data_IF_239574809245
#
_entry.id   IF_239574809245
#
_cell.length_a   1.000
_cell.length_b   1.000
_cell.length_c   1.000
_cell.angle_alpha   90.00
_cell.angle_beta   90.00
_cell.angle_gamma   90.00
#
_symmetry.space_group_name_H-M   'P 1'
#
loop_
_entity.id
_entity.type
_entity.pdbx_description
1 polymer ?
#
# COMPACT_ATOMS: atom_id res chain seq x y z
N UNK A 1 -19.43 -35.81 -51.52
CA UNK A 1 -18.36 -35.18 -51.16
C UNK A 1 -18.77 -33.45 -50.97
N UNK A 2 -18.40 -32.56 -50.13
CA UNK A 2 -18.67 -31.39 -50.27
C UNK A 2 -20.17 -31.52 -48.95
N UNK A 3 -20.44 -30.60 -48.02
CA UNK A 3 -19.32 -29.26 -46.98
C UNK A 3 -19.62 -29.49 -45.99
N UNK A 4 -18.49 -30.26 -44.79
CA UNK A 4 -18.62 -29.51 -43.69
C UNK A 4 -18.40 -27.86 -43.44
N UNK A 5 -18.58 -27.10 -42.53
CA UNK A 5 -18.38 -25.79 -42.42
C UNK A 5 -19.93 -25.26 -42.13
N UNK A 6 -20.61 -25.51 -40.85
CA UNK A 6 -21.30 -24.01 -40.73
C UNK A 6 -21.40 -24.62 -38.86
N UNK A 7 -20.17 -24.14 -37.86
CA UNK A 7 -20.78 -24.42 -36.44
C UNK A 7 -19.46 -23.50 -35.85
N UNK A 8 -18.20 -22.63 -36.26
CA UNK A 8 -17.35 -22.66 -35.39
C UNK A 8 -16.84 -20.71 -35.93
N UNK A 9 -18.78 -20.08 -35.38
CA UNK A 9 -18.46 -18.38 -35.92
C UNK A 9 -19.16 -17.39 -34.46
N UNK A 10 -19.84 -18.46 -33.02
CA UNK A 10 -20.36 -17.24 -32.78
C UNK A 10 -19.91 -17.38 -31.14
N UNK A 11 -18.57 -18.31 -30.84
CA UNK A 11 -18.04 -18.41 -29.36
C UNK A 11 -16.64 -17.47 -29.88
N UNK A 12 -16.46 -16.98 -30.36
CA UNK A 12 -15.19 -15.73 -30.05
C UNK A 12 -15.53 -14.25 -29.86
N UNK A 13 -16.73 -14.30 -29.06
CA UNK A 13 -17.45 -12.48 -28.90
C UNK A 13 -17.76 -12.27 -27.51
N UNK A 14 -17.07 -13.24 -26.73
CA UNK A 14 -17.58 -13.08 -24.96
C UNK A 14 -16.17 -13.18 -24.03
N UNK A 15 -14.64 -13.08 -24.81
CA UNK A 15 -13.65 -13.42 -23.88
C UNK A 15 -12.43 -12.36 -24.07
N UNK A 16 -12.70 -11.31 -25.21
CA UNK A 16 -12.03 -9.97 -25.34
C UNK A 16 -12.23 -8.83 -24.81
N UNK A 17 -12.55 -9.10 -23.29
CA UNK A 17 -12.87 -7.50 -23.32
C UNK A 17 -12.36 -7.71 -21.40
N UNK A 18 -12.03 -8.90 -20.66
CA UNK A 18 -11.15 -8.89 -19.71
C UNK A 18 -10.00 -8.07 -19.66
N UNK A 19 -9.10 -8.24 -20.46
CA UNK A 19 -7.86 -7.45 -20.70
C UNK A 19 -7.67 -6.32 -20.89
N UNK A 20 -7.02 -5.47 -20.24
CA UNK A 20 -6.61 -4.41 -20.29
C UNK A 20 -7.75 -3.16 -20.61
N UNK A 21 -8.58 -2.84 -19.61
CA UNK A 21 -8.54 -1.32 -18.70
C UNK A 21 -8.20 -1.57 -17.28
N UNK A 22 -7.22 -1.32 -16.92
CA UNK A 22 -7.05 -0.64 -15.54
C UNK A 22 -7.61 0.72 -15.46
N UNK A 23 -8.55 0.49 -15.34
CA UNK A 23 -9.94 1.79 -14.64
C UNK A 23 -9.49 2.68 -13.70
N UNK A 24 -9.01 3.85 -14.57
CA UNK A 24 -7.95 4.97 -13.46
C UNK A 24 -9.06 5.30 -12.33
N UNK A 25 -10.37 4.85 -12.02
CA UNK A 25 -10.97 5.29 -10.78
C UNK A 25 -10.89 4.41 -10.40
N UNK A 26 -10.79 2.94 -10.31
CA UNK A 26 -10.45 2.00 -9.57
C UNK A 26 -9.10 2.04 -8.51
N UNK A 27 -7.96 2.53 -9.69
CA UNK A 27 -6.89 2.65 -9.26
C UNK A 27 -6.45 4.02 -8.38
N UNK A 28 -7.26 5.21 -8.55
CA UNK A 28 -7.38 5.78 -7.58
C UNK A 28 -8.03 5.76 -6.35
N UNK A 29 -8.93 5.01 -6.71
CA UNK A 29 -9.48 4.16 -5.14
C UNK A 29 -8.81 3.23 -4.24
N UNK A 30 -8.07 2.27 -5.11
CA UNK A 30 -7.09 1.40 -4.29
C UNK A 30 -5.98 2.57 -3.51
N UNK A 31 -5.48 3.08 -4.70
CA UNK A 31 -4.23 4.85 -3.63
C UNK A 31 -4.82 4.83 -2.63
N UNK A 32 -5.87 6.06 -2.38
CA UNK A 32 -6.60 6.27 -1.33
C UNK A 32 -6.70 5.07 -0.45
N UNK A 33 -7.37 4.01 -0.78
CA UNK A 33 -7.30 3.05 0.72
C UNK A 33 -5.72 3.02 1.01
N UNK A 34 -4.77 2.37 0.36
CA UNK A 34 -3.52 2.58 1.06
C UNK A 34 -3.66 3.71 1.87
N UNK A 35 -3.26 4.62 1.50
CA UNK A 35 -3.17 5.91 2.62
C UNK A 35 -3.97 6.41 3.57
N UNK A 36 -4.88 6.26 3.81
CA UNK A 36 -5.83 6.26 4.32
C UNK A 36 -5.70 4.54 5.62
N UNK A 37 -5.44 3.37 5.27
CA UNK A 37 -4.97 2.52 5.72
C UNK A 37 -3.60 3.56 6.95
N UNK A 38 -2.53 3.72 6.55
CA UNK A 38 -1.57 4.48 7.12
C UNK A 38 -2.12 5.05 7.68
N UNK A 39 -3.07 6.02 7.72
CA UNK A 39 -3.46 7.71 8.17
C UNK A 39 -4.39 6.60 9.73
N UNK A 40 -5.01 5.25 9.68
CA UNK A 40 -5.57 4.89 10.22
C UNK A 40 -4.50 4.49 11.63
N UNK A 41 -3.57 3.89 11.01
CA UNK A 41 -2.09 3.35 12.08
C UNK A 41 -1.56 4.25 13.19
N UNK A 42 -1.87 5.85 12.17
CA UNK A 42 -1.90 6.84 13.54
C UNK A 42 -2.53 7.12 14.25
N UNK A 43 -4.01 6.71 14.34
CA UNK A 43 -5.17 7.14 14.60
C UNK A 43 -5.21 6.07 15.97
N UNK A 44 -5.05 5.08 15.64
CA UNK A 44 -5.13 3.96 16.75
C UNK A 44 -3.78 3.80 17.30
N UNK A 45 -2.57 3.90 16.86
CA UNK A 45 -1.56 4.39 17.53
C UNK A 45 -1.67 5.44 19.11
N UNK A 46 -2.69 6.73 18.83
CA UNK A 46 -2.85 7.18 19.63
C UNK A 46 -3.85 7.06 20.77
N UNK A 47 -4.71 5.69 19.58
CA UNK A 47 -5.53 5.24 20.98
C UNK A 47 -4.74 4.34 22.14
N UNK A 48 -5.49 3.68 22.84
CA UNK A 48 -5.39 2.80 23.96
C UNK A 48 -5.42 1.69 23.57
N UNK A 49 -5.99 1.39 22.65
CA UNK A 49 -6.07 -0.13 21.83
C UNK A 49 -4.82 -0.67 21.63
N UNK A 50 -4.26 -1.30 21.81
CA UNK A 50 -3.26 -1.95 21.31
C UNK A 50 -3.60 -3.60 20.11
N UNK A 51 -4.95 -3.63 20.29
CA UNK A 51 -5.39 -4.97 19.45
C UNK A 51 -5.91 -4.22 18.17
N UNK A 52 -6.40 -2.96 18.23
CA UNK A 52 -6.44 -2.11 17.07
C UNK A 52 -5.64 -1.80 15.96
N UNK A 53 -4.38 -1.07 16.69
CA UNK A 53 -3.14 -0.81 16.13
C UNK A 53 -2.31 -2.23 15.45
N UNK A 54 -2.42 -2.98 16.29
CA UNK A 54 -1.88 -4.36 15.63
C UNK A 54 -2.46 -5.08 15.02
N UNK A 55 -3.36 -4.97 14.33
CA UNK A 55 -4.62 -5.39 13.08
C UNK A 55 -4.07 -4.86 11.85
N UNK A 56 -3.22 -3.65 11.74
CA UNK A 56 -2.86 -3.50 10.87
C UNK A 56 -1.71 -3.98 10.12
N UNK A 57 -1.19 -4.88 11.36
CA UNK A 57 0.01 -5.35 11.24
C UNK A 57 0.11 -6.53 10.94
N UNK A 58 -0.89 -7.04 11.21
CA UNK A 58 -1.32 -8.27 11.36
C UNK A 58 -0.90 -9.81 10.34
N UNK A 59 -0.79 -9.50 8.89
CA UNK A 59 -0.27 -9.85 8.41
C UNK A 59 1.14 -9.77 7.96
N UNK A 60 2.00 -8.84 8.76
CA UNK A 60 3.38 -8.63 8.52
C UNK A 60 5.00 -9.64 9.16
N UNK A 61 4.36 -10.43 9.99
CA UNK A 61 4.84 -11.59 10.44
C UNK A 61 5.61 -11.04 12.09
N UNK A 62 5.33 -9.19 12.29
CA UNK A 62 5.59 -8.74 13.58
C UNK A 62 4.92 -9.45 14.46
N UNK A 63 5.56 -9.35 15.64
CA UNK A 63 4.57 -9.60 16.78
C UNK A 63 4.00 -8.70 17.21
N UNK A 64 3.03 -8.98 18.44
CA UNK A 64 2.07 -7.55 19.03
C UNK A 64 2.94 -6.63 19.90
N UNK A 65 3.86 -7.81 21.04
CA UNK A 65 4.81 -7.27 21.83
C UNK A 65 6.04 -6.66 21.29
N UNK A 66 6.62 -6.63 19.82
CA UNK A 66 7.67 -5.84 19.15
C UNK A 66 7.16 -4.72 18.48
N UNK A 67 5.89 -4.03 18.69
CA UNK A 67 5.15 -3.31 17.88
C UNK A 67 4.62 -2.51 18.96
N UNK A 68 4.68 -2.93 20.26
CA UNK A 68 4.59 -1.66 21.74
C UNK A 68 5.42 -0.82 21.68
N UNK A 69 6.95 -0.59 21.10
CA UNK A 69 7.94 0.46 21.34
C UNK A 69 6.65 1.54 19.40
N UNK A 70 6.92 0.70 18.31
CA UNK A 70 6.40 1.45 17.02
C UNK A 70 5.40 2.40 17.82
N UNK A 71 4.19 1.70 18.82
CA UNK A 71 3.06 2.31 19.07
C UNK A 71 3.38 3.92 19.38
N UNK A 72 4.10 3.33 20.44
CA UNK A 72 4.72 4.84 21.39
C UNK A 72 5.30 5.57 20.44
N UNK A 73 6.81 5.44 19.78
CA UNK A 73 6.62 6.22 18.86
C UNK A 73 5.80 6.71 17.70
N UNK A 74 4.98 6.39 16.77
CA UNK A 74 3.71 6.81 16.51
C UNK A 74 3.32 7.62 16.72
N UNK A 75 2.96 7.06 18.06
CA UNK A 75 1.87 8.44 18.93
C UNK A 75 2.53 9.55 19.26
N UNK A 76 3.75 9.23 19.69
CA UNK A 76 4.92 10.52 20.35
C UNK A 76 4.76 11.30 18.68
N UNK A 77 5.28 10.79 17.46
CA UNK A 77 5.27 11.40 16.38
C UNK A 77 4.08 12.53 16.00
N UNK A 78 2.89 12.01 16.12
CA UNK A 78 1.71 13.07 16.19
C UNK A 78 1.73 14.16 17.02
N UNK A 79 2.08 13.62 18.20
CA UNK A 79 2.54 14.97 19.25
C UNK A 79 2.98 15.66 19.13
N UNK A 80 4.00 15.77 18.67
CA UNK A 80 5.42 16.41 18.18
C UNK A 80 5.10 17.17 16.93
N UNK A 81 4.71 16.64 15.72
CA UNK A 81 4.47 17.35 14.23
C UNK A 81 2.75 18.23 14.99
N UNK A 82 2.11 18.29 16.24
CA UNK A 82 1.04 18.72 16.58
C UNK A 82 -0.23 18.34 15.70
N UNK A 83 -0.50 17.28 15.53
CA UNK A 83 -1.45 16.79 14.58
C UNK A 83 -1.90 15.71 13.55
N UNK A 84 -2.41 14.68 14.11
CA UNK A 84 -2.49 13.77 12.56
C UNK A 84 -2.77 14.43 11.50
N UNK A 85 -3.31 15.52 11.25
CA UNK A 85 -3.90 16.48 9.86
C UNK A 85 -2.37 17.02 9.27
N UNK A 86 -1.00 17.30 10.27
CA UNK A 86 0.17 17.49 9.88
C UNK A 86 0.74 16.99 8.86
N UNK A 87 0.24 15.28 9.48
CA UNK A 87 0.76 14.54 8.23
C UNK A 87 0.07 14.37 6.69
N UNK A 88 1.15 14.12 5.86
CA UNK A 88 0.39 13.71 4.83
C UNK A 88 1.15 12.48 4.04
N UNK A 89 -0.08 11.72 3.59
CA UNK A 89 -0.06 10.44 3.50
C UNK A 89 0.04 10.03 2.03
N UNK A 90 0.95 10.10 0.72
CA UNK A 90 0.98 10.33 -0.59
C UNK A 90 1.00 8.69 -1.14
N UNK A 91 0.36 8.14 -1.36
CA UNK A 91 0.80 6.82 -2.64
C UNK A 91 1.83 6.46 -3.29
N UNK A 92 2.32 6.53 -3.72
CA UNK A 92 3.50 6.20 -4.58
C UNK A 92 3.31 5.12 -5.71
N UNK A 93 3.37 5.48 -6.91
CA UNK A 93 2.96 4.81 -8.31
C UNK A 93 4.48 4.02 -8.40
N UNK A 94 4.22 2.97 -9.12
CA UNK A 94 5.54 1.92 -9.00
C UNK A 94 6.20 2.34 -9.80
N UNK A 95 5.95 3.17 -11.01
CA UNK A 95 7.13 4.02 -12.36
C UNK A 95 6.80 5.21 -11.77
N UNK A 96 6.91 6.01 -10.35
CA UNK A 96 7.67 7.15 -9.99
C UNK A 96 8.83 6.20 -8.74
N UNK A 97 9.04 4.91 -8.57
CA UNK A 97 10.01 4.49 -7.85
C UNK A 97 11.06 4.34 -8.69
N UNK A 98 12.53 4.52 -8.54
CA UNK A 98 14.15 3.85 -9.02
C UNK A 98 13.73 2.57 -9.15
N UNK A 99 14.07 2.31 -10.76
CA UNK A 99 14.58 1.02 -10.81
C UNK A 99 14.75 -0.26 -9.80
N UNK A 100 15.92 0.07 -9.03
CA UNK A 100 16.20 -0.76 -7.96
C UNK A 100 15.33 -0.76 -7.13
N UNK A 101 14.79 -0.22 -6.84
CA UNK A 101 14.09 0.28 -5.24
C UNK A 101 12.62 -0.87 -5.39
N UNK A 102 12.08 -0.62 -7.16
CA UNK A 102 11.04 -1.29 -7.55
C UNK A 102 11.43 -3.16 -7.69
N UNK A 103 12.63 -3.51 -8.05
CA UNK A 103 13.24 -4.40 -8.03
C UNK A 103 13.17 -5.42 -6.65
N UNK A 104 13.75 -4.61 -5.58
CA UNK A 104 14.16 -4.96 -4.37
C UNK A 104 12.65 -5.20 -3.28
N UNK A 105 12.05 -4.15 -3.73
CA UNK A 105 10.39 -4.30 -3.16
C UNK A 105 9.73 -5.89 -3.47
N UNK A 106 9.57 -5.91 -5.32
CA UNK A 106 9.44 -7.00 -6.20
C UNK A 106 9.98 -8.32 -6.01
N UNK A 107 11.52 -8.57 -5.44
CA UNK A 107 12.25 -9.72 -5.15
C UNK A 107 11.88 -10.26 -3.76
N UNK A 108 11.10 -9.25 -2.47
CA UNK A 108 10.97 -9.50 -1.46
C UNK A 108 9.33 -9.61 -0.98
N UNK A 109 8.72 -8.61 -1.77
CA UNK A 109 6.83 -8.80 -1.30
C UNK A 109 6.53 -9.27 -2.45
N UNK A 110 6.46 -9.88 -3.36
CA UNK A 110 5.91 -10.49 -4.95
C UNK A 110 5.31 -9.23 -5.46
N UNK A 111 4.27 -9.58 -6.12
CA UNK A 111 3.31 -8.36 -6.96
C UNK A 111 2.44 -7.82 -6.27
N UNK A 112 1.86 -7.55 -5.31
CA UNK A 112 0.69 -7.05 -4.45
C UNK A 112 1.13 -5.89 -3.16
N UNK A 113 2.40 -5.53 -3.50
CA UNK A 113 2.83 -4.36 -2.59
C UNK A 113 2.62 -3.40 -3.24
N UNK A 114 2.19 -1.68 -2.53
CA UNK A 114 2.01 -0.52 -3.13
C UNK A 114 2.71 0.21 -1.64
N UNK A 115 3.42 1.47 -1.90
CA UNK A 115 4.15 2.38 -1.01
C UNK A 115 2.86 3.76 -0.90
N UNK A 116 3.48 4.02 0.70
CA UNK A 116 2.79 5.14 0.86
C UNK A 116 3.76 5.72 1.67
N UNK A 117 4.11 6.76 0.99
CA UNK A 117 5.47 8.07 1.53
C UNK A 117 4.45 8.88 2.97
N UNK A 118 5.23 8.81 3.83
CA UNK A 118 4.46 9.95 4.92
C UNK A 118 5.52 10.97 5.03
N UNK A 119 5.36 12.07 5.10
CA UNK A 119 5.62 13.42 5.36
C UNK A 119 5.23 14.24 6.32
N UNK A 120 6.54 14.97 7.23
CA UNK A 120 5.90 16.00 7.93
C UNK A 120 6.35 17.70 7.74
N UNK A 121 5.46 18.00 8.28
CA UNK A 121 5.84 19.61 8.47
C UNK A 121 7.55 19.94 9.17
N UNK A 122 7.65 19.10 9.79
CA UNK A 122 8.67 19.29 10.61
C UNK A 122 10.00 18.60 10.14
N UNK A 123 9.89 17.93 9.08
CA UNK A 123 10.85 16.89 8.30
C UNK A 123 10.54 15.44 8.64
N UNK A 124 11.65 14.59 8.00
CA UNK A 124 11.48 13.40 8.21
C UNK A 124 10.77 12.45 7.07
N UNK A 125 10.73 11.93 6.13
CA UNK A 125 10.43 10.70 5.17
C UNK A 125 10.37 9.57 5.50
N UNK A 126 8.82 8.66 5.61
CA UNK A 126 8.76 7.26 5.91
C UNK A 126 8.37 6.48 4.87
N UNK A 127 8.93 5.70 4.45
CA UNK A 127 7.95 4.83 3.53
C UNK A 127 7.27 3.63 4.17
N UNK A 128 6.28 3.50 3.51
CA UNK A 128 5.00 2.79 4.25
C UNK A 128 5.19 1.45 3.22
N UNK A 129 5.32 0.28 3.78
CA UNK A 129 4.94 -1.31 2.40
C UNK A 129 3.57 -1.53 3.28
N UNK A 130 3.28 -1.73 2.15
CA UNK A 130 1.65 -2.36 2.13
C UNK A 130 1.24 -3.48 1.15
N UNK A 131 0.55 -4.16 1.77
CA UNK A 131 -0.06 -5.48 0.88
C UNK A 131 -1.60 -5.70 0.72
N UNK A 132 -2.44 -5.78 -0.29
CA UNK A 132 -3.68 -5.95 -0.06
C UNK A 132 -4.13 -7.28 -0.13
N UNK A 133 -4.82 -7.77 1.13
CA UNK A 133 -5.45 -9.14 1.11
C UNK A 133 -6.83 -8.82 1.57
N UNK A 134 -7.79 -9.68 -0.06
CA UNK A 134 -9.27 -9.30 0.68
C UNK A 134 -9.24 -7.74 -0.15
N UNK A 135 -10.38 -7.05 0.57
CA UNK A 135 -10.62 -5.81 0.96
C UNK A 135 -9.89 -5.12 1.40
N UNK A 136 -9.03 -5.01 1.85
CA UNK A 136 -8.32 -4.21 2.84
C UNK A 136 -6.67 -4.54 2.88
N UNK A 137 -5.60 -3.32 2.95
CA UNK A 137 -4.37 -3.22 2.98
C UNK A 137 -3.71 -3.27 4.29
N UNK A 138 -2.70 -4.34 4.40
CA UNK A 138 -2.06 -4.41 5.87
C UNK A 138 -0.54 -3.65 5.65
N UNK A 139 -0.48 -3.24 6.49
CA UNK A 139 0.82 -2.92 6.65
C UNK A 139 2.00 -4.16 6.81
N UNK A 140 3.44 -4.97 5.79
CA UNK A 140 4.38 -5.47 6.18
C UNK A 140 5.43 -4.76 6.54
N UNK A 141 5.60 -3.72 6.55
CA UNK A 141 7.25 -3.25 6.40
C UNK A 141 6.95 -1.78 6.53
N UNK A 142 8.15 -0.89 6.79
CA UNK A 142 8.37 0.60 6.49
C UNK A 142 9.88 0.85 7.08
N UNK A 143 10.74 2.13 6.51
CA UNK A 143 11.53 1.84 6.11
C UNK A 143 11.95 3.95 6.26
N UNK A 144 12.44 4.14 7.24
CA UNK A 144 13.07 5.82 7.00
C UNK A 144 14.16 5.84 6.41
N UNK A 145 14.24 6.93 4.65
CA UNK A 145 14.46 6.62 3.77
C UNK A 145 15.09 7.97 3.19
N UNK A 146 15.82 8.84 2.70
CA UNK A 146 15.80 10.33 1.88
C UNK A 146 14.73 9.35 0.63
N UNK A 147 14.26 10.54 0.10
CA UNK A 147 13.34 10.24 -0.92
C UNK A 147 14.67 10.17 -2.24
N UNK A 148 15.15 10.73 -2.75
CA UNK A 148 16.09 10.88 -3.59
C UNK A 148 16.79 9.53 -3.87
N UNK A 149 16.93 8.32 -2.70
CA UNK A 149 17.21 6.82 -2.69
C UNK A 149 16.05 5.89 -3.86
N UNK A 150 14.80 6.67 -3.15
CA UNK A 150 13.78 5.29 -3.55
C UNK A 150 13.20 5.93 -4.51
N UNK A 151 13.34 7.25 -5.00
CA UNK A 151 12.14 7.87 -5.93
C UNK A 151 12.59 8.32 -7.19
N UNK A 152 12.07 8.40 -8.13
CA UNK A 152 13.40 9.48 -9.31
C UNK A 152 13.11 10.70 -9.65
#
# INVERSE_FOLDING_TARGET
MKKQWLLTVWMILSIALMAACQDPEANAKEMTAAANTVKQVYKDAKGEDMEKFYEHFSKSGISKEDLQLSKIMFSDKVDQVGGIEKLTFTPIQKDELKADAAKMLKDEYKEDWTVVLEESKIGGTYFWILQKHGDRYYVINGDESPKEDILK
#
